data_IF_005693533804
#
_entry.id   IF_005693533804
#
_cell.length_a   1.000
_cell.length_b   1.000
_cell.length_c   1.000
_cell.angle_alpha   90.00
_cell.angle_beta   90.00
_cell.angle_gamma   90.00
#
_symmetry.space_group_name_H-M   'P 1'
#
loop_
_entity.id
_entity.type
_entity.pdbx_description
1 polymer ?
#
# COMPACT_ATOMS: atom_id res chain seq x y z
N UNK A 1 -11.28 30.65 -15.70
CA UNK A 1 -11.17 29.87 -14.59
C UNK A 1 -12.03 30.19 -13.43
N UNK A 2 -12.80 28.84 -13.00
CA UNK A 2 -13.87 28.63 -11.89
C UNK A 2 -12.54 28.51 -10.61
N UNK A 3 -12.76 28.88 -9.34
CA UNK A 3 -11.79 28.86 -8.64
C UNK A 3 -13.06 27.69 -7.87
N UNK A 4 -11.67 26.93 -7.27
CA UNK A 4 -12.37 25.78 -6.79
C UNK A 4 -12.57 25.57 -5.55
N UNK A 5 -13.66 25.27 -5.08
CA UNK A 5 -14.22 25.55 -3.13
C UNK A 5 -13.49 24.37 -2.67
N UNK A 6 -12.78 24.90 -1.68
CA UNK A 6 -11.61 24.15 -0.34
C UNK A 6 -12.96 23.83 0.37
N UNK A 7 -14.26 24.02 0.40
CA UNK A 7 -15.13 23.78 1.28
C UNK A 7 -15.19 22.13 1.33
N UNK A 8 -14.53 21.28 2.19
CA UNK A 8 -14.37 19.85 2.51
C UNK A 8 -15.56 19.28 3.85
N UNK A 9 -16.32 20.40 4.13
CA UNK A 9 -17.50 20.25 4.70
C UNK A 9 -18.68 19.44 4.20
N UNK A 10 -18.45 18.96 2.77
CA UNK A 10 -19.69 18.49 2.23
C UNK A 10 -19.48 16.54 1.40
N UNK A 11 -18.34 16.53 1.87
CA UNK A 11 -17.79 15.18 1.65
C UNK A 11 -16.89 14.45 2.50
N UNK A 12 -18.09 13.48 3.07
CA UNK A 12 -17.84 12.59 3.63
C UNK A 12 -16.60 11.52 3.99
N UNK A 13 -16.05 11.63 2.79
CA UNK A 13 -14.20 11.23 2.78
C UNK A 13 -12.96 12.05 2.91
N UNK A 14 -13.51 13.16 3.46
CA UNK A 14 -12.68 14.23 3.92
C UNK A 14 -13.15 15.03 5.49
N UNK A 15 -13.71 14.25 6.14
CA UNK A 15 -14.02 15.18 7.18
C UNK A 15 -14.42 13.89 8.49
N UNK A 16 -14.13 14.37 9.71
CA UNK A 16 -14.45 13.34 10.78
C UNK A 16 -13.68 12.21 10.90
N UNK A 17 -13.37 10.84 11.20
CA UNK A 17 -12.59 10.38 11.40
C UNK A 17 -11.78 9.64 9.28
N UNK A 18 -12.20 10.35 8.54
CA UNK A 18 -12.23 10.11 7.52
C UNK A 18 -11.14 11.46 6.81
N UNK A 19 -11.19 12.53 7.83
CA UNK A 19 -10.20 13.76 7.11
C UNK A 19 -8.81 13.54 7.06
N UNK A 20 -7.92 14.07 6.21
CA UNK A 20 -6.43 13.69 5.74
C UNK A 20 -5.83 14.37 6.94
N UNK A 21 -4.64 13.57 6.84
CA UNK A 21 -3.51 13.90 7.43
C UNK A 21 -2.67 14.46 7.06
N UNK A 22 -2.34 15.81 7.10
CA UNK A 22 -1.44 16.87 6.56
C UNK A 22 -0.08 16.33 6.40
N UNK A 23 0.41 15.36 7.21
CA UNK A 23 2.03 15.50 7.81
C UNK A 23 2.20 14.53 7.94
N UNK A 24 3.43 13.93 7.57
CA UNK A 24 3.97 12.57 8.51
C UNK A 24 4.64 12.97 9.99
N UNK A 25 4.37 12.11 10.72
CA UNK A 25 4.77 12.24 12.17
C UNK A 25 5.61 10.79 12.27
N UNK A 26 6.51 11.19 13.41
CA UNK A 26 7.78 10.21 13.74
C UNK A 26 7.49 10.18 15.34
N UNK A 27 6.51 9.64 16.12
CA UNK A 27 6.44 9.61 17.37
C UNK A 27 7.23 8.85 18.65
N UNK A 28 8.19 8.66 19.51
CA UNK A 28 8.73 8.23 20.32
C UNK A 28 8.28 8.51 21.71
N UNK A 29 8.35 7.31 22.64
CA UNK A 29 8.07 7.58 23.74
C UNK A 29 6.82 7.68 23.88
N UNK A 30 5.34 6.42 23.62
CA UNK A 30 4.46 6.69 23.27
C UNK A 30 3.95 6.32 24.97
N UNK A 31 3.16 7.06 25.73
CA UNK A 31 2.34 7.04 26.35
C UNK A 31 1.20 5.52 26.09
N UNK A 32 1.86 4.73 27.38
CA UNK A 32 0.83 3.22 27.50
C UNK A 32 -0.09 2.77 28.85
N UNK A 33 -1.44 2.93 28.72
CA UNK A 33 -2.04 2.40 30.02
C UNK A 33 -2.19 1.02 29.99
N UNK A 34 -1.93 0.62 31.43
CA UNK A 34 -1.42 -0.67 31.58
C UNK A 34 -0.18 -1.49 31.11
N UNK A 35 -0.10 -3.02 30.77
CA UNK A 35 1.32 -3.69 30.31
C UNK A 35 1.51 -4.02 29.05
N UNK A 36 2.02 -3.59 28.23
CA UNK A 36 2.19 -4.09 27.07
C UNK A 36 3.19 -5.59 26.94
N UNK A 37 2.46 -6.08 26.61
CA UNK A 37 2.95 -8.16 26.88
C UNK A 37 5.12 -8.32 25.53
N UNK A 38 5.92 -8.46 27.06
CA UNK A 38 7.00 -8.69 26.37
C UNK A 38 7.75 -9.86 25.30
N UNK A 39 6.54 -10.89 24.82
CA UNK A 39 6.98 -11.53 23.78
C UNK A 39 6.54 -11.10 22.76
N UNK A 40 5.62 -9.48 22.58
CA UNK A 40 5.77 -8.50 21.25
C UNK A 40 6.76 -8.44 20.54
N UNK A 41 6.76 -8.63 19.32
CA UNK A 41 8.33 -8.23 18.99
C UNK A 41 7.97 -8.17 17.63
N UNK A 42 7.73 -7.10 16.48
CA UNK A 42 7.61 -6.52 15.74
C UNK A 42 6.88 -5.39 14.98
N UNK A 43 6.41 -5.32 13.89
CA UNK A 43 5.29 -4.38 13.52
C UNK A 43 4.04 -4.33 13.32
N UNK A 44 3.49 -3.64 13.61
CA UNK A 44 1.59 -3.68 13.20
C UNK A 44 1.77 -2.40 12.84
N UNK A 45 1.43 -3.01 11.33
CA UNK A 45 1.24 -1.76 9.85
C UNK A 45 0.13 -1.51 9.37
N UNK A 46 -0.89 -0.84 9.06
CA UNK A 46 -1.86 -0.70 8.52
C UNK A 46 -1.53 0.12 6.79
N UNK A 47 -2.50 0.06 6.40
CA UNK A 47 -2.26 1.25 4.85
C UNK A 47 -3.71 1.41 4.48
N UNK A 48 -3.98 2.90 4.05
CA UNK A 48 -5.06 3.12 3.64
C UNK A 48 -4.73 4.45 2.58
N UNK A 49 -5.66 5.12 2.36
CA UNK A 49 -5.90 6.07 1.20
C UNK A 49 -6.18 7.39 2.11
N UNK A 50 -4.77 8.49 2.22
CA UNK A 50 -4.86 9.67 2.81
C UNK A 50 -3.89 11.12 1.22
N UNK A 51 -5.30 11.70 0.90
CA UNK A 51 -4.54 12.34 0.08
C UNK A 51 -3.70 13.56 0.21
N UNK A 52 -2.59 13.82 -1.06
CA UNK A 52 -1.74 14.51 -0.76
C UNK A 52 -1.83 15.95 -1.47
N UNK A 53 -2.01 17.12 -1.06
CA UNK A 53 -2.49 18.30 -1.46
C UNK A 53 -3.60 18.82 -2.04
N UNK A 54 -4.08 19.67 -3.32
CA UNK A 54 -5.20 20.04 -3.44
C UNK A 54 -6.42 19.00 -4.02
N UNK A 55 -7.12 18.81 -3.37
CA UNK A 55 -8.19 18.08 -3.26
C UNK A 55 -9.52 18.44 -3.96
N UNK A 56 -10.04 18.40 -5.17
CA UNK A 56 -11.63 18.54 -5.57
C UNK A 56 -12.52 17.75 -4.81
N UNK A 57 -13.11 18.45 -3.78
CA UNK A 57 -13.56 17.90 -2.51
C UNK A 57 -15.22 17.31 -3.32
N UNK A 58 -15.77 17.84 -4.57
CA UNK A 58 -17.32 17.28 -5.00
C UNK A 58 -17.15 16.26 -5.62
N UNK A 59 -15.32 15.44 -6.34
CA UNK A 59 -15.23 14.45 -7.35
C UNK A 59 -14.54 13.47 -6.09
N UNK A 60 -13.86 13.60 -5.12
CA UNK A 60 -13.42 13.04 -4.46
C UNK A 60 -13.90 11.80 -3.92
N UNK A 61 -13.37 10.10 -3.79
CA UNK A 61 -13.60 9.26 -3.40
C UNK A 61 -12.55 8.44 -2.43
N UNK A 62 -12.75 8.11 -1.43
CA UNK A 62 -11.26 7.67 -0.67
C UNK A 62 -10.83 6.58 -1.51
N UNK A 63 -10.97 6.01 -2.37
CA UNK A 63 -9.91 4.95 -3.02
C UNK A 63 -9.24 5.46 -4.26
N UNK A 64 -9.10 6.95 -4.34
CA UNK A 64 -8.43 7.50 -5.34
C UNK A 64 -7.28 8.05 -4.62
N UNK A 65 -7.37 8.22 -2.86
CA UNK A 65 -6.77 9.07 -2.28
C UNK A 65 -5.24 8.29 -2.16
N UNK A 66 -4.38 9.11 -2.28
CA UNK A 66 -2.71 8.51 -2.05
C UNK A 66 -2.11 6.98 -0.89
N UNK A 67 -1.68 6.64 -0.89
CA UNK A 67 -1.27 5.46 -0.25
C UNK A 67 -0.67 5.61 1.12
N UNK A 68 -1.37 6.32 2.26
CA UNK A 68 0.04 6.31 3.65
C UNK A 68 -0.38 5.01 4.84
N UNK A 69 0.45 4.30 4.64
CA UNK A 69 1.13 3.45 5.82
C UNK A 69 1.67 4.03 7.00
N UNK A 70 0.55 3.49 8.27
CA UNK A 70 1.02 3.78 9.53
C UNK A 70 1.64 2.60 10.44
N UNK A 71 2.43 2.46 10.84
CA UNK A 71 3.30 1.22 12.06
C UNK A 71 3.41 2.05 13.14
N UNK A 72 3.47 0.57 14.13
CA UNK A 72 3.49 0.63 15.93
C UNK A 72 4.55 -0.15 15.86
N UNK A 73 5.97 -0.11 16.34
CA UNK A 73 6.52 -1.18 16.19
C UNK A 73 6.28 -1.35 17.60
N UNK A 74 6.72 -2.45 18.28
CA UNK A 74 6.68 -3.02 19.72
C UNK A 74 8.17 -4.38 19.67
N UNK A 75 8.73 -3.97 21.18
CA UNK A 75 9.74 -4.90 21.51
C UNK A 75 9.80 -5.14 22.54
N UNK A 76 9.88 -5.93 23.33
CA UNK A 76 10.59 -6.11 25.12
C UNK A 76 9.50 -5.48 25.79
N UNK A 77 8.05 -5.50 25.80
CA UNK A 77 7.17 -4.57 26.61
C UNK A 77 7.40 -2.96 26.33
N UNK A 78 7.88 -2.52 25.29
CA UNK A 78 7.74 -1.30 25.03
C UNK A 78 7.03 -0.72 23.32
N UNK A 79 6.62 0.22 23.43
CA UNK A 79 5.80 0.87 21.73
C UNK A 79 7.21 1.83 21.47
N UNK A 80 8.21 0.91 21.08
CA UNK A 80 9.65 2.04 20.23
C UNK A 80 9.21 3.40 19.65
N UNK A 81 8.16 3.10 18.48
CA UNK A 81 7.55 4.10 17.91
C UNK A 81 6.51 4.25 17.06
N UNK A 82 6.01 5.25 16.69
CA UNK A 82 4.55 5.03 15.77
C UNK A 82 5.12 6.17 14.55
N UNK A 83 4.93 5.27 13.45
CA UNK A 83 5.35 6.42 12.15
C UNK A 83 3.93 6.70 11.22
N UNK A 84 3.73 7.39 10.26
CA UNK A 84 3.19 7.43 9.48
C UNK A 84 4.05 8.05 8.26
N UNK A 85 4.12 7.47 7.10
CA UNK A 85 4.48 7.82 5.30
C UNK A 85 3.66 7.49 4.55
N UNK A 86 3.61 8.61 3.64
CA UNK A 86 3.04 8.51 2.76
C UNK A 86 3.87 7.57 1.72
N UNK A 87 3.05 6.55 0.95
CA UNK A 87 3.71 5.59 -0.39
C UNK A 87 4.28 6.21 -1.23
N UNK A 88 5.47 6.91 -1.95
CA UNK A 88 6.19 7.57 -2.81
C UNK A 88 5.74 7.15 -4.43
N UNK A 89 4.62 7.60 -4.64
CA UNK A 89 4.30 7.37 -5.92
C UNK A 89 4.39 8.73 -6.19
N UNK A 90 4.27 8.51 -7.92
CA UNK A 90 5.24 9.44 -8.84
C UNK A 90 4.42 11.31 -8.32
N UNK A 91 3.37 11.27 -7.85
CA UNK A 91 2.35 12.25 -7.77
C UNK A 91 2.68 13.01 -6.38
N UNK A 92 2.98 11.76 -4.88
CA UNK A 92 3.38 12.06 -3.83
C UNK A 92 4.98 12.78 -3.92
N UNK A 93 5.48 11.87 -4.73
CA UNK A 93 7.39 12.78 -4.86
C UNK A 93 7.69 13.88 -5.12
N UNK A 94 6.80 14.06 -6.03
CA UNK A 94 6.13 15.59 -6.76
C UNK A 94 5.71 16.26 -5.91
N UNK A 95 4.72 16.38 -4.94
CA UNK A 95 4.18 17.15 -4.27
C UNK A 95 5.25 17.74 -2.98
N UNK A 96 6.12 16.34 -2.60
CA UNK A 96 7.01 16.27 -1.41
C UNK A 96 8.31 17.34 -2.06
N UNK A 97 8.60 17.88 -3.36
CA UNK A 97 9.90 17.65 -4.03
C UNK A 97 11.29 16.83 -4.13
N UNK A 98 10.47 15.69 -3.74
CA UNK A 98 11.55 14.63 -3.32
C UNK A 98 11.73 13.87 -5.20
N UNK A 99 12.80 13.29 -5.31
CA UNK A 99 12.96 12.56 -6.63
C UNK A 99 11.79 11.38 -6.80
N UNK A 100 11.75 10.98 -8.12
CA UNK A 100 10.59 9.68 -8.14
C UNK A 100 11.16 8.71 -7.15
N UNK A 101 10.35 7.99 -6.42
CA UNK A 101 10.83 6.71 -6.34
C UNK A 101 11.12 5.51 -7.23
N UNK A 102 12.64 4.67 -7.39
CA UNK A 102 12.61 3.76 -7.99
C UNK A 102 11.71 2.51 -8.39
N UNK A 103 12.13 2.01 -9.98
CA UNK A 103 11.22 1.34 -10.56
C UNK A 103 10.37 1.55 -11.38
N UNK A 104 9.64 0.41 -12.15
CA UNK A 104 8.69 0.91 -13.10
C UNK A 104 7.50 1.12 -12.74
N UNK A 105 6.72 1.94 -13.36
CA UNK A 105 5.28 2.40 -13.18
C UNK A 105 4.19 1.20 -14.18
N UNK A 106 3.01 0.87 -13.86
CA UNK A 106 1.99 0.70 -14.71
C UNK A 106 1.38 1.66 -14.71
N UNK A 107 0.19 1.49 -14.67
CA UNK A 107 -1.22 2.67 -15.05
C UNK A 107 -0.90 3.86 -14.29
N UNK A 108 -0.46 3.31 -13.12
CA UNK A 108 -1.06 3.95 -11.98
C UNK A 108 0.02 3.02 -10.90
N UNK A 109 0.39 4.16 -9.33
CA UNK A 109 0.86 4.04 -8.71
C UNK A 109 1.22 4.18 -7.28
N UNK A 110 -0.60 4.57 -7.10
CA UNK A 110 -1.57 4.33 -5.66
C UNK A 110 -1.28 3.13 -5.01
N UNK A 111 -0.33 2.60 -4.31
CA UNK A 111 -0.62 1.35 -3.30
C UNK A 111 -1.05 2.09 -1.93
N UNK A 112 -2.40 1.73 -1.74
CA UNK A 112 -3.17 2.40 -0.48
C UNK A 112 -3.94 1.75 -0.24
N UNK A 113 -4.48 0.11 -0.57
CA UNK A 113 -5.73 -1.08 -0.17
C UNK A 113 -4.80 -1.65 0.88
N UNK A 114 -3.61 -2.27 1.08
CA UNK A 114 -3.02 -3.08 1.67
C UNK A 114 -1.80 -3.25 2.31
N UNK A 115 -1.11 -3.52 3.10
CA UNK A 115 0.27 -3.53 3.51
C UNK A 115 0.92 -5.01 3.92
N UNK A 116 1.65 -5.76 3.75
CA UNK A 116 2.05 -7.33 3.76
C UNK A 116 3.34 -7.25 4.39
N UNK A 117 3.75 -8.46 5.13
CA UNK A 117 5.57 -9.08 4.94
C UNK A 117 5.64 -10.01 3.88
N UNK A 118 6.40 -10.45 3.44
CA UNK A 118 7.22 -11.73 2.92
C UNK A 118 8.39 -11.45 2.35
N UNK A 119 9.20 -12.66 2.37
CA UNK A 119 10.91 -12.77 2.08
C UNK A 119 11.18 -11.80 2.83
N UNK A 120 10.96 -11.75 4.21
CA UNK A 120 11.89 -10.48 4.84
C UNK A 120 11.80 -9.22 4.68
N UNK A 121 10.58 -8.69 3.60
CA UNK A 121 10.65 -7.10 2.88
C UNK A 121 8.83 -6.68 3.47
N UNK A 122 8.86 -5.57 3.74
CA UNK A 122 7.32 -5.09 3.47
C UNK A 122 6.78 -4.29 2.52
N UNK A 123 5.66 -4.89 1.88
CA UNK A 123 5.26 -3.97 0.84
C UNK A 123 3.57 -3.42 1.16
N UNK A 124 3.21 -2.18 0.43
CA UNK A 124 2.13 -1.66 0.23
C UNK A 124 1.58 -2.24 -0.83
N UNK A 125 0.48 -2.67 -0.93
CA UNK A 125 -0.70 -2.75 -2.67
C UNK A 125 -1.77 -2.19 -2.57
N UNK A 126 -1.97 -1.77 -3.85
CA UNK A 126 -3.44 -1.85 -4.55
C UNK A 126 -3.48 -2.82 -5.77
N UNK A 127 -4.99 -3.25 -5.87
CA UNK A 127 -5.45 -3.93 -7.06
C UNK A 127 -4.87 -3.19 -8.38
N UNK A 128 -5.83 -4.30 -9.44
CA UNK A 128 -5.67 -3.29 -10.55
C UNK A 128 -5.00 -2.86 -11.63
N UNK A 129 -3.50 -3.33 -11.18
CA UNK A 129 -2.46 -3.15 -11.64
C UNK A 129 -1.15 -2.73 -11.58
N UNK A 130 -1.03 -1.35 -9.96
CA UNK A 130 -0.17 -1.40 -9.67
C UNK A 130 1.44 -2.06 -9.36
N UNK A 131 1.93 -1.77 -9.53
CA UNK A 131 3.08 -2.42 -8.57
C UNK A 131 3.04 -2.54 -7.03
N UNK A 132 3.49 -3.27 -6.32
CA UNK A 132 3.92 -3.43 -5.39
C UNK A 132 4.76 -2.29 -4.81
N UNK A 133 4.74 -1.98 -3.50
CA UNK A 133 5.55 -0.76 -3.19
C UNK A 133 6.34 -1.35 -2.23
N UNK A 134 7.23 -1.59 -2.36
CA UNK A 134 8.59 -2.08 -1.09
C UNK A 134 8.97 -1.00 0.38
N UNK A 135 8.86 -0.77 1.01
CA UNK A 135 9.10 -0.38 2.41
C UNK A 135 10.14 -0.41 3.37
N UNK A 136 10.93 0.09 3.80
CA UNK A 136 11.84 -0.47 4.88
C UNK A 136 11.30 -0.26 6.01
N UNK A 137 12.08 -1.28 7.29
CA UNK A 137 11.53 -0.98 8.93
C UNK A 137 10.73 0.22 9.39
N UNK A 138 11.19 1.18 9.01
CA UNK A 138 11.00 2.76 9.26
C UNK A 138 9.65 3.21 8.43
N UNK A 139 8.97 2.36 7.30
CA UNK A 139 8.21 2.67 6.33
C UNK A 139 8.81 3.88 5.05
N UNK A 140 9.68 3.61 5.00
CA UNK A 140 10.35 4.88 4.02
C UNK A 140 10.27 3.91 2.61
N UNK A 141 9.59 4.68 1.31
CA UNK A 141 9.62 3.96 0.49
C UNK A 141 10.76 3.50 0.10
N UNK A 142 10.97 1.98 -0.66
CA UNK A 142 12.20 1.76 -1.41
C UNK A 142 12.29 1.83 -2.91
N UNK A 143 11.26 1.21 -2.89
CA UNK A 143 11.17 0.97 -4.51
C UNK A 143 9.60 0.88 -4.93
N UNK A 144 9.23 0.60 -6.34
CA UNK A 144 7.83 0.13 -7.29
C UNK A 144 8.76 -1.39 -7.52
N UNK A 145 8.48 -2.60 -6.75
CA UNK A 145 9.14 -3.88 -7.04
C UNK A 145 8.18 -4.98 -8.05
N UNK A 146 8.97 -5.46 -8.90
CA UNK A 146 9.02 -6.44 -10.16
C UNK A 146 9.37 -7.57 -8.98
N UNK A 147 9.27 -7.74 -7.99
CA UNK A 147 9.54 -9.01 -7.28
C UNK A 147 11.27 -9.62 -8.02
N UNK A 148 12.50 -8.82 -8.03
CA UNK A 148 13.55 -8.59 -8.88
C UNK A 148 13.01 -9.29 -9.77
N UNK A 149 12.48 -8.48 -11.19
CA UNK A 149 12.46 -8.97 -12.40
C UNK A 149 11.33 -9.90 -12.55
N UNK A 150 10.91 -10.79 -11.91
CA UNK A 150 9.72 -11.90 -12.28
C UNK A 150 7.96 -11.47 -12.01
N UNK A 151 7.90 -10.88 -11.48
CA UNK A 151 6.14 -10.09 -12.29
C UNK A 151 6.09 -9.32 -12.81
N UNK A 152 5.50 -9.72 -13.97
CA UNK A 152 5.42 -9.08 -15.27
C UNK A 152 4.75 -8.17 -15.47
N UNK A 153 3.63 -7.58 -14.33
CA UNK A 153 2.39 -6.90 -14.65
C UNK A 153 1.89 -5.92 -13.27
N UNK A 154 1.08 -5.78 -12.62
CA UNK A 154 0.69 -4.95 -11.13
C UNK A 154 0.12 -6.70 -10.43
N UNK A 155 0.12 -6.65 -9.28
CA UNK A 155 -0.22 -7.29 -8.57
C UNK A 155 -1.53 -7.24 -7.82
N UNK A 156 -2.16 -8.35 -6.59
CA UNK A 156 -3.23 -7.98 -6.07
C UNK A 156 -3.15 -7.27 -4.61
N UNK A 157 -3.90 -6.93 -4.18
CA UNK A 157 -3.81 -6.27 -2.48
C UNK A 157 -4.32 -7.50 -1.67
N UNK A 158 -4.77 -8.48 -2.10
CA UNK A 158 -5.26 -9.37 -1.24
C UNK A 158 -4.53 -10.82 -1.09
N UNK A 159 -3.00 -11.03 -1.51
CA UNK A 159 -2.67 -12.31 -1.67
C UNK A 159 -2.23 -13.03 -0.20
N UNK A 160 -2.70 -14.08 -0.52
CA UNK A 160 -2.62 -15.72 0.77
C UNK A 160 -1.42 -16.45 1.21
N UNK A 161 -1.11 -16.10 2.22
CA UNK A 161 0.25 -16.89 2.51
C UNK A 161 -0.28 -18.32 2.78
N UNK A 162 0.29 -19.12 2.29
CA UNK A 162 0.16 -20.70 2.71
C UNK A 162 0.82 -20.80 3.99
N UNK A 163 0.00 -21.33 4.78
CA UNK A 163 0.91 -21.39 6.42
C UNK A 163 2.01 -23.10 6.16
N UNK A 164 1.63 -23.99 5.41
CA UNK A 164 2.78 -24.97 5.07
C UNK A 164 4.04 -25.00 4.51
N UNK A 165 3.86 -23.64 3.60
CA UNK A 165 5.27 -23.61 2.64
C UNK A 165 5.66 -22.09 2.72
N UNK A 166 5.00 -21.48 3.12
CA UNK A 166 4.81 -20.11 3.37
C UNK A 166 5.05 -19.13 2.23
N UNK A 167 4.76 -19.79 0.90
CA UNK A 167 4.48 -19.30 -0.13
C UNK A 167 3.26 -18.33 0.03
N UNK A 168 3.34 -17.05 -1.00
CA UNK A 168 2.27 -15.90 -1.41
C UNK A 168 1.10 -16.47 -2.81
N UNK A 169 0.21 -16.81 -2.73
CA UNK A 169 -0.88 -17.47 -4.01
C UNK A 169 -1.61 -15.98 -3.69
N UNK A 170 -1.55 -15.92 -5.55
CA UNK A 170 -2.37 -14.38 -5.52
C UNK A 170 -3.12 -14.83 -6.87
N UNK A 171 -4.26 -13.69 -7.20
CA UNK A 171 -5.12 -13.60 -8.53
C UNK A 171 -5.40 -12.21 -8.52
N UNK A 172 -4.38 -12.00 -9.58
CA UNK A 172 -4.22 -10.49 -10.25
C UNK A 172 -5.32 -10.63 -11.09
N UNK A 173 -6.03 -9.13 -11.55
CA UNK A 173 -6.40 -8.87 -12.71
C UNK A 173 -5.76 -7.28 -12.83
N UNK A 174 -5.57 -7.06 -14.17
CA UNK A 174 -4.55 -6.24 -15.16
C UNK A 174 -5.50 -5.44 -16.30
N UNK A 175 -5.55 -4.30 -15.75
CA UNK A 175 -6.61 -3.30 -16.63
C UNK A 175 -5.64 -3.59 -18.36
N UNK A 176 -4.63 -3.55 -18.55
CA UNK A 176 -3.89 -3.90 -20.00
C UNK A 176 -4.21 -5.67 -20.64
N UNK A 177 -4.57 -6.45 -19.76
CA UNK A 177 -5.16 -7.31 -20.08
C UNK A 177 -6.83 -8.20 -19.98
N UNK A 178 -7.63 -7.44 -19.91
CA UNK A 178 -8.88 -7.29 -19.51
C UNK A 178 -9.66 -8.81 -19.95
N UNK A 179 -9.14 -9.49 -20.63
CA UNK A 179 -9.91 -10.88 -20.86
C UNK A 179 -8.91 -12.15 -20.08
N UNK A 180 -8.15 -11.65 -18.88
CA UNK A 180 -7.54 -12.30 -18.25
C UNK A 180 -6.98 -11.96 -16.72
N UNK A 181 -7.22 -13.35 -16.22
CA UNK A 181 -6.85 -13.58 -14.18
C UNK A 181 -5.39 -13.74 -14.46
N UNK A 182 -4.46 -13.51 -14.15
CA UNK A 182 -3.23 -14.07 -13.60
C UNK A 182 -3.03 -14.90 -11.99
N UNK A 183 -3.07 -16.00 -11.93
CA UNK A 183 -2.77 -16.49 -10.95
C UNK A 183 -1.09 -16.66 -10.46
N UNK A 184 -0.95 -16.10 -9.76
CA UNK A 184 0.81 -15.78 -9.21
C UNK A 184 1.02 -16.99 -7.78
N UNK A 185 2.17 -17.51 -8.03
CA UNK A 185 3.00 -18.15 -6.86
C UNK A 185 3.99 -17.09 -6.51
N UNK A 186 4.27 -16.79 -5.39
CA UNK A 186 5.74 -15.75 -4.86
C UNK A 186 6.17 -16.57 -3.93
N UNK A 187 7.62 -17.29 -4.20
CA UNK A 187 7.98 -18.13 -3.54
C UNK A 187 8.67 -17.15 -1.79
N UNK A 188 9.40 -18.36 -1.32
CA UNK A 188 9.86 -17.24 0.40
C UNK A 188 10.97 -16.81 0.16
N UNK A 189 11.40 -16.67 -1.04
CA UNK A 189 12.93 -15.96 -1.66
C UNK A 189 12.26 -14.61 -2.02
N UNK A 190 10.62 -14.47 -2.58
CA UNK A 190 10.19 -13.10 -2.78
C UNK A 190 9.91 -12.64 -4.28
N UNK A 191 10.27 -14.06 -4.79
CA UNK A 191 10.35 -14.16 -6.76
C UNK A 191 8.90 -15.03 -7.22
N UNK A 192 8.30 -14.23 -7.86
CA UNK A 192 7.22 -15.09 -8.65
C UNK A 192 7.83 -16.53 -9.65
N UNK A 193 7.66 -17.96 -8.53
CA UNK A 193 7.54 -19.08 -9.08
C UNK A 193 6.43 -19.93 -10.08
N UNK A 194 5.75 -19.63 -10.18
CA UNK A 194 4.92 -19.70 -11.04
C UNK A 194 3.74 -18.58 -11.60
N UNK A 195 3.53 -18.85 -12.89
CA UNK A 195 2.17 -17.92 -13.41
C UNK A 195 1.63 -18.67 -14.29
N UNK A 196 -0.49 -18.56 -14.22
CA UNK A 196 -1.12 -19.39 -14.75
C UNK A 196 -1.70 -17.82 -15.43
N UNK A 197 -2.24 -17.84 -16.79
CA UNK A 197 -2.89 -16.89 -17.20
C UNK A 197 -4.60 -17.97 -17.25
N UNK A 198 -5.38 -17.19 -16.51
CA UNK A 198 -6.84 -17.61 -16.44
C UNK A 198 -8.03 -17.46 -17.34
N UNK A 199 -8.49 -17.32 -18.27
CA UNK A 199 -9.39 -16.14 -19.40
C UNK A 199 -11.20 -16.14 -18.50
N UNK A 200 -11.32 -15.17 -18.49
CA UNK A 200 -12.33 -14.58 -17.79
C UNK A 200 -13.36 -13.85 -18.74
N UNK A 201 -14.33 -14.01 -19.08
CA UNK A 201 -15.23 -12.49 -19.84
C UNK A 201 -15.76 -11.34 -18.86
N UNK A 202 -15.63 -10.60 -19.93
CA UNK A 202 -16.21 -9.35 -18.93
C UNK A 202 -15.48 -8.64 -18.16
N UNK A 203 -14.05 -8.64 -18.05
CA UNK A 203 -13.37 -8.04 -17.19
C UNK A 203 -13.79 -7.53 -15.89
N UNK A 204 -14.16 -8.60 -14.96
CA UNK A 204 -14.44 -8.40 -13.76
C UNK A 204 -13.03 -7.64 -12.92
N UNK A 205 -13.97 -6.97 -11.81
CA UNK A 205 -13.10 -6.84 -10.85
C UNK A 205 -13.17 -7.70 -9.95
N UNK A 206 -11.83 -8.41 -9.36
CA UNK A 206 -11.61 -9.66 -8.88
C UNK A 206 -10.56 -8.85 -7.58
N UNK A 207 -11.35 -8.69 -6.64
CA UNK A 207 -10.30 -7.95 -5.67
C UNK A 207 -9.71 -8.71 -4.26
N UNK A 208 -10.61 -9.81 -4.08
CA UNK A 208 -10.10 -10.81 -3.43
C UNK A 208 -10.71 -12.25 -4.06
#
# INVERSE_FOLDING_TARGET
>A
MRAMSTDTSTNPYLSGNLAPIATEYTAVDLPVTGELPEELDGRYVRNGPNPLGAIDAASYHWFTGDGMVHGLSLRGGRAEWYRNRWVRSTKVSELLGEPPAPGERQFFDTANTNVIGHAGRTFALVEAGARPVELTDELETICHSDFDGTLPYGFTAHPKRDPDTGELFAVNYYWGRPELLEYVVVGVDGRVRRRVDVPVPGNPMVHD
#
